data_IF_821342140216
#
_entry.id   IF_821342140216
#
_cell.length_a   1.000
_cell.length_b   1.000
_cell.length_c   1.000
_cell.angle_alpha   90.00
_cell.angle_beta   90.00
_cell.angle_gamma   90.00
#
_symmetry.space_group_name_H-M   'P 1'
#
loop_
_entity.id
_entity.type
_entity.pdbx_description
1 polymer ?
#
# COMPACT_ATOMS: atom_id res chain seq x y z
N UNK A 1 10.20 -5.55 16.50
CA UNK A 1 11.30 -4.72 17.61
C UNK A 1 11.10 -3.11 17.69
N UNK A 2 11.59 -2.58 18.40
CA UNK A 2 11.67 -1.54 18.77
C UNK A 2 13.11 -0.59 18.26
N UNK A 3 13.26 -0.34 17.07
CA UNK A 3 14.66 0.50 16.67
C UNK A 3 14.86 -0.05 14.99
N UNK A 4 13.95 -1.20 14.56
CA UNK A 4 14.19 -1.22 13.50
C UNK A 4 13.38 -0.37 12.17
N UNK A 5 12.72 0.11 13.02
CA UNK A 5 11.61 1.28 11.61
C UNK A 5 12.88 2.30 11.16
N UNK A 6 12.74 2.88 9.94
CA UNK A 6 13.30 3.29 9.04
C UNK A 6 14.47 2.64 8.30
N UNK A 7 14.96 1.61 8.76
CA UNK A 7 16.23 0.59 8.39
C UNK A 7 15.88 -0.37 6.90
N UNK A 8 16.10 -1.25 5.89
CA UNK A 8 16.05 -1.45 4.79
C UNK A 8 15.87 -3.12 5.29
N UNK A 9 14.68 -3.57 4.49
CA UNK A 9 14.20 -5.15 4.42
C UNK A 9 14.97 -5.51 3.26
N UNK A 10 16.07 -6.47 3.82
CA UNK A 10 16.73 -6.50 2.20
C UNK A 10 16.17 -8.62 1.83
N UNK A 11 16.23 -8.70 0.37
CA UNK A 11 16.14 -10.55 0.06
C UNK A 11 17.48 -10.98 -0.04
N UNK A 12 17.73 -12.00 -0.14
CA UNK A 12 19.05 -12.96 0.20
C UNK A 12 20.00 -12.70 -0.83
N UNK A 13 19.80 -11.73 -1.97
CA UNK A 13 21.02 -10.87 -2.50
C UNK A 13 21.38 -9.62 -2.27
N UNK A 14 21.20 -9.02 -1.22
CA UNK A 14 21.36 -8.15 -0.52
C UNK A 14 20.66 -6.53 -0.94
N UNK A 15 19.84 -7.09 -1.84
CA UNK A 15 19.02 -6.32 -2.73
C UNK A 15 17.70 -5.36 -1.53
N UNK A 16 17.50 -4.42 -1.04
CA UNK A 16 16.62 -3.31 -0.51
C UNK A 16 15.11 -3.80 -1.18
N UNK A 17 14.49 -4.38 -0.55
CA UNK A 17 13.32 -4.45 -1.42
C UNK A 17 11.67 -3.62 -0.43
N UNK A 18 12.07 -3.42 0.94
CA UNK A 18 11.25 -1.86 1.69
C UNK A 18 11.92 -1.76 2.96
N UNK A 19 11.16 -0.52 3.26
CA UNK A 19 11.52 0.16 4.49
C UNK A 19 10.59 -0.34 5.60
N UNK A 20 11.64 -0.75 6.54
CA UNK A 20 10.69 -1.47 8.11
C UNK A 20 9.85 -0.02 8.53
N UNK A 21 8.96 -0.24 9.03
CA UNK A 21 8.16 1.31 9.50
C UNK A 21 7.68 0.74 10.82
N UNK A 22 6.54 -0.69 10.95
CA UNK A 22 5.69 -0.85 11.60
C UNK A 22 6.17 -2.14 12.64
N UNK A 23 5.67 -2.26 13.66
CA UNK A 23 5.73 -3.74 13.98
C UNK A 23 4.46 -3.53 14.62
N UNK A 24 3.37 -4.61 15.03
CA UNK A 24 2.23 -5.12 16.32
C UNK A 24 2.94 -5.39 17.34
N UNK A 25 2.98 -4.86 18.09
CA UNK A 25 3.77 -5.16 19.53
C UNK A 25 2.78 -6.41 20.51
N UNK A 26 1.49 -6.59 19.43
CA UNK A 26 0.70 -7.65 20.40
C UNK A 26 0.94 -8.80 19.06
N UNK A 27 1.58 -9.10 18.09
CA UNK A 27 1.76 -10.07 17.33
C UNK A 27 3.39 -9.96 16.87
N UNK A 28 3.56 -10.87 17.97
CA UNK A 28 5.36 -11.69 18.05
C UNK A 28 5.33 -12.09 16.53
N UNK A 29 6.44 -11.59 16.06
CA UNK A 29 6.58 -12.27 14.65
C UNK A 29 6.21 -11.32 13.35
N UNK A 30 5.33 -10.90 13.57
CA UNK A 30 4.63 -9.89 12.22
C UNK A 30 5.19 -8.47 12.18
N UNK A 31 6.52 -8.28 10.84
CA UNK A 31 6.80 -7.07 10.90
C UNK A 31 5.74 -6.30 9.75
N UNK A 32 5.81 -4.83 9.35
CA UNK A 32 5.22 -4.47 8.11
C UNK A 32 6.19 -3.63 7.87
N UNK A 33 6.58 -3.39 6.41
CA UNK A 33 7.70 -2.45 5.89
C UNK A 33 6.77 -1.87 4.40
N UNK A 34 7.13 -0.72 4.27
CA UNK A 34 6.81 -0.14 2.45
C UNK A 34 7.43 -0.48 2.09
N UNK A 35 7.14 -1.04 0.66
CA UNK A 35 7.63 -1.33 -0.18
C UNK A 35 8.87 -0.31 -1.11
N UNK A 36 9.93 -0.85 -1.52
CA UNK A 36 10.92 0.28 -2.31
C UNK A 36 10.64 0.37 -3.22
N UNK A 37 9.83 0.45 -4.23
CA UNK A 37 9.09 1.00 -5.16
C UNK A 37 8.42 2.10 -4.99
N UNK A 38 7.11 2.21 -3.91
CA UNK A 38 6.19 2.74 -3.39
C UNK A 38 7.18 4.65 -2.63
N UNK A 39 8.35 3.93 -2.25
CA UNK A 39 9.14 4.95 -1.38
C UNK A 39 9.99 5.06 -3.03
N UNK A 40 10.76 4.87 -3.35
CA UNK A 40 11.34 5.75 -4.70
C UNK A 40 10.59 6.66 -5.28
N UNK A 41 9.26 6.30 -5.36
CA UNK A 41 8.38 7.40 -6.22
C UNK A 41 8.08 8.53 -5.82
N UNK A 42 8.50 8.80 -4.06
CA UNK A 42 8.34 9.48 -3.34
C UNK A 42 9.67 9.82 -2.94
N UNK A 43 10.56 9.66 -3.07
CA UNK A 43 12.25 10.11 -2.79
C UNK A 43 12.67 11.16 -3.23
N UNK A 44 12.67 11.35 -4.36
CA UNK A 44 13.54 12.64 -4.85
C UNK A 44 12.77 13.78 -4.68
N UNK A 45 11.49 14.11 -4.56
CA UNK A 45 10.21 15.12 -3.76
C UNK A 45 11.09 15.03 -2.13
N UNK A 46 10.78 14.25 -2.05
CA UNK A 46 11.60 14.25 -0.08
C UNK A 46 12.87 14.67 0.27
N UNK A 47 14.15 14.15 -1.25
CA UNK A 47 15.33 14.59 -0.94
C UNK A 47 15.78 16.19 -1.37
N UNK A 48 14.73 16.50 -1.77
CA UNK A 48 14.69 17.62 -2.33
C UNK A 48 13.87 18.90 -1.78
N UNK A 49 13.35 18.49 -0.34
CA UNK A 49 12.57 19.47 0.47
C UNK A 49 10.91 19.53 0.32
N UNK A 50 10.55 18.67 -0.60
CA UNK A 50 9.57 18.94 -1.64
C UNK A 50 8.04 18.54 -0.66
N UNK A 51 7.16 19.17 -1.10
CA UNK A 51 5.77 18.29 -0.03
C UNK A 51 5.49 17.17 -1.06
N UNK A 52 5.19 15.83 -0.77
CA UNK A 52 4.44 14.78 -1.82
C UNK A 52 3.03 15.19 -2.01
N UNK A 53 2.99 15.62 -3.10
CA UNK A 53 1.59 15.68 -3.79
C UNK A 53 1.26 14.41 -4.05
N UNK A 54 -0.53 14.26 -3.24
CA UNK A 54 -0.82 13.18 -3.64
C UNK A 54 -2.31 13.25 -4.39
N UNK A 55 -2.99 13.12 -6.01
CA UNK A 55 -3.83 13.76 -6.41
C UNK A 55 -4.68 12.77 -5.68
N UNK A 56 -5.85 13.83 -5.73
CA UNK A 56 -7.13 12.60 -5.46
C UNK A 56 -8.14 12.60 -6.58
N UNK A 57 -8.92 11.48 -6.82
CA UNK A 57 -9.07 11.58 -7.89
C UNK A 57 -10.96 11.55 -7.74
N UNK A 58 -11.38 11.88 -6.62
CA UNK A 58 -12.70 11.85 -6.51
C UNK A 58 -13.66 11.02 -6.69
N UNK A 59 -13.10 9.59 -5.87
CA UNK A 59 -13.72 8.26 -6.08
C UNK A 59 -13.88 7.19 -5.13
N UNK A 60 -14.57 7.16 -4.75
CA UNK A 60 -15.32 5.44 -3.68
C UNK A 60 -14.87 4.43 -4.29
N UNK A 61 -14.10 3.16 -3.52
CA UNK A 61 -14.15 1.86 -3.65
C UNK A 61 -14.33 1.07 -3.08
N UNK A 62 -14.55 0.10 -3.24
CA UNK A 62 -14.75 -1.00 -2.27
C UNK A 62 -14.01 -2.24 -2.36
N UNK A 63 -13.43 -2.92 -2.08
CA UNK A 63 -12.95 -4.23 -2.35
C UNK A 63 -14.16 -4.94 -3.23
N UNK A 64 -13.57 -5.96 -4.65
CA UNK A 64 -14.63 -6.86 -5.04
C UNK A 64 -14.26 -8.12 -4.38
N UNK A 65 -15.21 -8.13 -3.41
CA UNK A 65 -14.98 -9.84 -3.09
C UNK A 65 -16.27 -10.94 -3.38
N UNK A 66 -16.11 -11.85 -2.89
CA UNK A 66 -17.02 -13.27 -3.63
C UNK A 66 -18.58 -12.61 -3.73
N UNK A 67 -19.31 -12.10 -2.05
CA UNK A 67 -20.13 -11.78 -2.50
C UNK A 67 -20.90 -10.76 -3.47
N UNK A 68 -19.92 -10.17 -3.42
CA UNK A 68 -19.72 -8.49 -4.86
C UNK A 68 -19.70 -9.11 -6.35
N UNK A 69 -19.02 -9.78 -6.19
CA UNK A 69 -18.74 -11.02 -7.65
C UNK A 69 -19.86 -11.43 -7.75
N UNK A 70 -21.24 -12.36 -6.63
CA UNK A 70 -22.25 -12.54 -7.02
C UNK A 70 -23.31 -11.58 -7.40
N UNK A 71 -23.37 -10.85 -6.79
CA UNK A 71 -24.32 -9.51 -6.54
C UNK A 71 -24.54 -8.74 -7.99
N UNK A 72 -22.97 -8.65 -8.78
CA UNK A 72 -22.25 -8.09 -9.95
C UNK A 72 -22.50 -8.99 -11.18
N UNK A 73 -22.96 -10.36 -11.10
CA UNK A 73 -22.57 -11.35 -11.78
C UNK A 73 -21.44 -11.34 -12.48
N UNK A 74 -20.53 -11.19 -11.74
CA UNK A 74 -19.09 -11.57 -12.29
C UNK A 74 -18.78 -12.73 -12.04
N UNK A 75 -17.69 -13.39 -12.75
CA UNK A 75 -16.71 -14.57 -12.44
C UNK A 75 -15.95 -14.57 -10.72
N UNK A 76 -16.03 -15.68 -10.01
CA UNK A 76 -16.04 -15.57 -8.49
C UNK A 76 -13.94 -15.36 -8.11
N UNK A 77 -13.41 -15.43 -9.36
CA UNK A 77 -12.08 -15.34 -9.28
C UNK A 77 -11.66 -14.31 -10.03
N UNK A 78 -12.59 -13.14 -10.48
CA UNK A 78 -12.92 -11.46 -11.22
C UNK A 78 -12.13 -10.94 -9.54
N UNK A 79 -10.53 -10.23 -9.77
CA UNK A 79 -10.16 -9.35 -8.81
C UNK A 79 -10.01 -7.95 -9.43
N UNK A 80 -10.39 -6.92 -8.40
CA UNK A 80 -10.25 -5.63 -9.04
C UNK A 80 -10.79 -4.43 -7.77
N UNK A 81 -11.26 -3.55 -7.53
CA UNK A 81 -12.02 -2.40 -7.27
C UNK A 81 -13.78 -2.29 -7.29
N UNK A 82 -14.65 -1.95 -6.91
CA UNK A 82 -15.95 -1.55 -7.48
C UNK A 82 -16.01 -0.20 -7.14
N UNK A 83 -16.10 0.21 -7.80
CA UNK A 83 -16.37 2.40 -7.96
C UNK A 83 -17.63 2.54 -7.16
N UNK A 84 -18.32 2.73 -5.96
CA UNK A 84 -19.63 2.87 -5.41
C UNK A 84 -20.14 4.29 -5.65
N UNK A 85 -18.68 5.47 -5.69
CA UNK A 85 -19.51 6.46 -5.58
C UNK A 85 -18.50 7.58 -6.74
N UNK A 86 -18.75 8.73 -7.35
CA UNK A 86 -18.02 9.53 -8.26
C UNK A 86 -18.37 10.67 -6.95
N UNK A 87 -17.42 11.61 -6.58
CA UNK A 87 -17.55 12.44 -5.74
C UNK A 87 -18.22 13.76 -7.07
N UNK A 88 -18.68 15.09 -6.68
CA UNK A 88 -19.20 15.34 -7.64
C UNK A 88 -18.32 16.79 -7.41
N UNK A 89 -17.87 17.53 -7.95
CA UNK A 89 -16.61 18.74 -7.85
C UNK A 89 -17.53 19.88 -8.06
#
# INVERSE_FOLDING_TARGET
>A
NPGNSGGPLLNMRGQVIAINTAVNAQAQGIGFAIPINTAKGVLQELMNGQKVVRPYMGIRMLDLDEEVCAELRLPSDTQGAVIVEVVAG
#
